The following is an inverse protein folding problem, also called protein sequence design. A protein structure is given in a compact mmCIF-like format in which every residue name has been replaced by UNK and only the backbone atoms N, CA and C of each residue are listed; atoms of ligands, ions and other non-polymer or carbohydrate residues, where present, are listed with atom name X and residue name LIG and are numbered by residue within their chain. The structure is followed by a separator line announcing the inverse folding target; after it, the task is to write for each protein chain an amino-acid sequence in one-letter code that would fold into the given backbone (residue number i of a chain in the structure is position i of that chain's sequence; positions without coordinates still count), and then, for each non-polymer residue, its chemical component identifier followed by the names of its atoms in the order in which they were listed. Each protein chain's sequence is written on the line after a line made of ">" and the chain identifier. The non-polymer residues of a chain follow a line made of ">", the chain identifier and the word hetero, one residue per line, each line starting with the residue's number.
data_IF_212844647809
#
_entry.id   IF_212844647809
#
_cell.length_a   1.000
_cell.length_b   1.000
_cell.length_c   1.000
_cell.angle_alpha   90.00
_cell.angle_beta   90.00
_cell.angle_gamma   90.00
#
_symmetry.space_group_name_H-M   'P 1'
#
loop_
_entity.id
_entity.type
_entity.pdbx_description
1 polymer ?
#
# COMPACT_ATOMS: atom_id res chain seq x y z
N UNK A 1 -6.92 10.11 10.32
CA UNK A 1 -6.42 9.16 10.22
C UNK A 1 -7.31 8.34 8.46
N UNK A 2 -6.07 8.31 7.61
CA UNK A 2 -6.85 7.62 6.71
C UNK A 2 -7.10 6.36 6.37
N UNK A 3 -7.92 6.10 5.26
CA UNK A 3 -8.02 4.64 5.22
C UNK A 3 -6.99 3.37 4.99
N UNK A 4 -6.03 4.33 3.87
CA UNK A 4 -4.74 3.52 3.96
C UNK A 4 -3.46 3.53 5.19
N UNK A 5 -3.68 4.73 5.77
CA UNK A 5 -3.06 4.24 7.18
C UNK A 5 -3.39 3.35 8.28
N UNK A 6 -5.27 3.56 8.37
CA UNK A 6 -5.58 2.26 8.97
C UNK A 6 -4.97 0.88 8.44
N UNK A 7 -5.25 1.03 7.27
CA UNK A 7 -4.44 -0.91 6.63
C UNK A 7 -3.26 -1.01 6.88
N UNK A 8 -2.04 -0.05 7.12
CA UNK A 8 -0.80 -0.26 7.58
C UNK A 8 -0.68 -0.65 9.22
N UNK A 9 -1.46 0.21 9.76
CA UNK A 9 -1.38 0.34 11.46
C UNK A 9 -1.69 -0.85 11.98
N UNK A 10 -2.67 -1.54 11.30
CA UNK A 10 -3.48 -2.76 11.69
C UNK A 10 -2.06 -4.20 10.83
N UNK A 11 -1.47 -3.84 9.91
CA UNK A 11 -0.02 -4.51 9.20
C UNK A 11 0.76 -4.35 10.77
N UNK A 12 1.16 -3.57 10.99
CA UNK A 12 2.26 -2.92 11.85
C UNK A 12 1.76 -3.97 13.52
N UNK A 13 1.01 -4.06 13.62
CA UNK A 13 0.28 -4.27 14.71
C UNK A 13 0.27 -6.30 14.78
N UNK A 14 -0.13 -6.83 13.46
CA UNK A 14 0.26 -7.85 12.83
C UNK A 14 1.66 -8.17 12.98
N UNK A 15 2.23 -7.28 12.69
CA UNK A 15 3.67 -8.10 12.98
C UNK A 15 4.34 -8.21 13.90
N UNK A 16 3.92 -7.32 15.03
CA UNK A 16 3.97 -7.50 16.72
C UNK A 16 3.53 -8.52 17.13
N UNK A 17 2.02 -9.06 16.40
CA UNK A 17 1.28 -10.04 16.94
C UNK A 17 -0.01 -9.48 17.68
N UNK A 18 -1.41 -10.00 17.58
CA UNK A 18 -2.46 -9.42 18.33
C UNK A 18 -2.26 -10.64 19.81
N UNK A 19 -2.18 -9.94 21.28
CA UNK A 19 -2.81 -10.85 22.45
C UNK A 19 -3.97 -10.98 22.38
N UNK A 20 -4.24 -12.63 22.53
CA UNK A 20 -5.68 -13.10 22.17
C UNK A 20 -6.23 -13.30 21.04
N UNK A 21 -5.65 -13.09 20.03
CA UNK A 21 -5.92 -13.26 18.45
C UNK A 21 -5.84 -15.10 18.04
N UNK A 22 -6.42 -15.52 17.45
CA UNK A 22 -6.20 -16.55 16.90
C UNK A 22 -5.61 -17.10 15.63
N UNK A 23 -4.27 -17.80 15.29
CA UNK A 23 -3.85 -17.54 13.96
C UNK A 23 -5.01 -17.68 12.42
N UNK A 24 -6.38 -17.92 12.91
CA UNK A 24 -7.18 -17.74 11.83
C UNK A 24 -7.32 -15.88 11.66
N UNK A 25 -7.80 -15.94 12.74
CA UNK A 25 -8.13 -14.44 13.11
C UNK A 25 -7.17 -13.44 12.35
N UNK A 26 -6.23 -13.12 12.93
CA UNK A 26 -4.73 -12.89 12.52
C UNK A 26 -4.11 -13.27 11.21
N UNK A 27 -4.90 -14.10 10.63
CA UNK A 27 -4.53 -14.29 9.12
C UNK A 27 -5.44 -13.69 8.05
N UNK A 28 -7.08 -14.10 8.67
CA UNK A 28 -8.33 -13.42 7.85
C UNK A 28 -7.81 -11.41 8.03
N UNK A 29 -7.26 -11.21 8.85
CA UNK A 29 -7.13 -9.85 9.26
C UNK A 29 -6.07 -9.56 8.31
N UNK A 30 -5.13 -9.73 8.47
CA UNK A 30 -4.13 -9.66 7.25
C UNK A 30 -4.22 -10.01 5.72
N UNK A 31 -4.70 -10.77 5.26
CA UNK A 31 -5.64 -10.64 4.13
C UNK A 31 -6.64 -9.39 4.01
N UNK A 32 -7.89 -9.11 4.50
CA UNK A 32 -8.28 -7.68 4.78
C UNK A 32 -7.34 -6.76 4.33
N UNK A 33 -6.09 -6.14 5.68
CA UNK A 33 -5.26 -5.24 5.68
C UNK A 33 -4.84 -4.90 3.92
N UNK A 34 -3.99 -6.08 4.02
CA UNK A 34 -3.21 -6.11 2.78
C UNK A 34 -4.35 -6.03 1.59
N UNK A 35 -5.91 -6.50 1.31
CA UNK A 35 -6.20 -6.47 0.46
C UNK A 35 -6.79 -4.72 0.67
N UNK A 36 -7.11 -4.34 1.54
CA UNK A 36 -7.50 -2.87 1.82
C UNK A 36 -6.07 -1.98 1.20
N UNK A 37 -5.06 -2.19 1.75
CA UNK A 37 -4.12 -1.18 1.22
C UNK A 37 -3.75 -1.26 -0.43
N UNK A 38 -3.81 -2.92 -0.89
CA UNK A 38 -4.09 -2.65 -2.33
C UNK A 38 -5.02 -1.54 -2.74
N UNK A 39 -6.20 -1.92 -2.18
CA UNK A 39 -7.38 -1.18 -2.98
C UNK A 39 -7.31 0.18 -2.73
N UNK A 40 -6.92 0.72 -1.46
CA UNK A 40 -6.15 2.35 -1.69
C UNK A 40 -5.53 2.55 -2.52
N UNK A 41 -4.34 2.15 -2.52
CA UNK A 41 -3.22 2.76 -3.72
C UNK A 41 -3.46 2.02 -5.69
N UNK A 42 -4.94 1.85 -5.73
CA UNK A 42 -5.39 1.17 -6.71
C UNK A 42 -6.82 1.86 -7.03
N UNK A 43 -7.09 2.50 -6.06
CA UNK A 43 -8.41 3.53 -6.33
C UNK A 43 -7.88 4.47 -7.52
N UNK A 44 -8.48 4.83 -8.03
CA UNK A 44 -8.88 6.07 -8.98
C UNK A 44 -9.30 7.10 -8.57
N UNK A 45 -7.86 8.07 -7.98
CA UNK A 45 -8.44 9.39 -7.28
C UNK A 45 -8.60 10.73 -8.28
N UNK A 46 -8.23 10.50 -9.48
CA UNK A 46 -8.65 11.45 -10.65
C UNK A 46 -9.87 11.30 -10.93
N UNK A 47 -10.38 9.99 -11.42
CA UNK A 47 -11.50 9.84 -12.21
C UNK A 47 -11.11 8.95 -13.60
N UNK A 48 -11.33 8.36 -14.62
CA UNK A 48 -10.58 8.04 -15.64
C UNK A 48 -10.99 9.43 -16.52
N UNK A 49 -9.59 10.00 -16.74
CA UNK A 49 -9.83 10.80 -17.69
C UNK A 49 -9.28 10.11 -19.29
N UNK A 50 -10.53 10.33 -20.18
CA UNK A 50 -10.13 9.68 -21.29
C UNK A 50 -8.76 10.18 -21.97
N UNK A 51 -8.20 11.60 -22.25
CA UNK A 51 -6.99 11.77 -22.65
C UNK A 51 -5.86 11.45 -22.46
N UNK A 52 -5.75 9.99 -22.99
CA UNK A 52 -4.25 9.47 -22.94
C UNK A 52 -3.45 10.30 -24.10
N UNK A 53 -2.84 11.24 -23.24
CA UNK A 53 -1.17 11.67 -23.41
C UNK A 53 -0.52 10.59 -23.16
N UNK A 54 0.15 10.11 -23.90
CA UNK A 54 0.82 8.84 -23.26
C UNK A 54 2.11 8.55 -22.47
N UNK A 55 2.80 9.97 -21.49
CA UNK A 55 3.51 9.67 -20.81
C UNK A 55 3.46 9.38 -19.43
N UNK A 56 2.11 9.27 -19.20
CA UNK A 56 1.39 8.86 -17.65
C UNK A 56 0.82 7.39 -17.49
N UNK A 57 1.55 6.70 -18.50
CA UNK A 57 0.90 5.19 -18.91
C UNK A 57 1.48 3.77 -17.85
N UNK A 58 0.53 3.80 -16.68
CA UNK A 58 1.56 3.03 -15.46
C UNK A 58 1.75 3.66 -14.32
N UNK A 59 1.44 4.98 -13.86
CA UNK A 59 1.80 5.83 -12.71
C UNK A 59 -0.15 6.03 -12.46
N UNK A 60 0.24 6.01 -11.07
CA UNK A 60 -0.77 6.29 -10.52
C UNK A 60 -0.79 7.20 -9.02
N UNK A 61 -1.80 8.75 -9.39
CA UNK A 61 -2.33 9.03 -8.24
C UNK A 61 -3.02 8.78 -7.25
N UNK A 62 -1.98 9.15 -6.19
CA UNK A 62 -2.30 9.17 -4.62
C UNK A 62 -2.84 10.73 -3.86
N UNK A 63 -3.82 10.71 -2.94
CA UNK A 63 -3.96 11.81 -2.50
C UNK A 63 -2.75 12.68 -1.43
N UNK A 64 -2.42 13.93 -1.83
CA UNK A 64 -0.93 14.42 -1.47
C UNK A 64 -0.89 14.37 0.36
N UNK A 65 -1.58 14.14 0.81
CA UNK A 65 -1.62 13.85 2.40
C UNK A 65 -1.04 12.62 2.47
N UNK A 66 -0.57 11.57 1.99
CA UNK A 66 -0.37 10.07 1.18
C UNK A 66 1.39 10.56 1.59
N UNK A 67 1.31 11.21 0.92
CA UNK A 67 2.98 11.54 0.62
C UNK A 67 4.06 10.91 1.36
N UNK A 68 3.83 11.49 2.89
CA UNK A 68 4.78 10.84 3.99
C UNK A 68 4.44 9.32 4.04
N UNK A 69 3.81 8.76 3.98
CA UNK A 69 3.66 7.27 4.42
C UNK A 69 4.25 6.27 2.85
N UNK A 70 4.02 6.93 1.52
CA UNK A 70 4.40 6.96 0.61
C UNK A 70 5.66 6.40 0.39
N UNK A 71 6.45 7.87 0.99
CA UNK A 71 8.29 7.91 0.61
C UNK A 71 8.86 7.36 1.84
N UNK A 72 7.87 6.22 3.08
CA UNK A 72 8.64 6.18 4.55
C UNK A 72 9.16 4.88 4.15
N UNK A 73 10.39 4.73 4.14
CA UNK A 73 11.12 3.29 3.82
C UNK A 73 10.41 2.21 4.98
N UNK A 74 9.83 2.63 5.84
CA UNK A 74 9.13 1.40 7.11
C UNK A 74 8.04 0.92 6.14
N UNK A 75 7.25 2.06 5.32
CA UNK A 75 6.30 0.96 4.66
C UNK A 75 6.31 0.13 3.82
N UNK A 76 7.15 0.53 3.12
CA UNK A 76 7.74 -0.22 1.76
C UNK A 76 8.10 -1.67 2.51
N UNK A 77 9.62 -1.89 4.04
CA UNK A 77 9.76 -2.63 4.28
C UNK A 77 8.25 -3.17 4.64
N UNK A 78 7.67 -3.27 5.47
CA UNK A 78 6.43 -4.18 6.04
C UNK A 78 6.15 -4.54 4.90
N UNK A 79 6.27 -3.94 3.46
CA UNK A 79 5.04 -4.60 2.94
C UNK A 79 5.81 -6.04 2.07
N UNK A 80 7.02 -5.57 1.96
CA UNK A 80 8.23 -6.68 1.79
C UNK A 80 8.14 -7.56 2.64
N UNK A 81 8.45 -7.25 3.96
CA UNK A 81 7.78 -8.58 4.91
C UNK A 81 7.04 -9.40 4.94
N UNK A 82 5.56 -8.81 4.79
CA UNK A 82 4.78 -9.77 4.21
C UNK A 82 4.33 -10.48 3.02
N UNK A 83 5.50 -10.07 2.03
CA UNK A 83 5.59 -10.68 0.99
C UNK A 83 6.36 -12.03 1.08
N UNK A 84 7.23 -11.80 1.95
CA UNK A 84 8.43 -12.81 2.37
C UNK A 84 7.69 -13.98 3.05
N UNK A 85 6.92 -13.63 4.14
CA UNK A 85 6.54 -14.29 5.48
C UNK A 85 4.33 -14.59 5.45
N UNK A 86 3.96 -14.39 4.51
CA UNK A 86 2.61 -14.59 4.14
C UNK A 86 2.28 -16.08 3.26
N UNK A 87 1.38 -16.32 3.37
CA UNK A 87 1.26 -17.35 2.54
C UNK A 87 0.75 -17.07 0.78
N UNK A 88 0.39 -17.71 -0.21
CA UNK A 88 0.22 -17.18 -1.48
C UNK A 88 -0.88 -16.11 -2.08
N UNK A 89 -1.99 -16.57 -1.33
CA UNK A 89 -3.09 -15.41 -1.65
C UNK A 89 -3.13 -14.06 -0.81
N UNK A 90 -2.37 -13.71 0.59
CA UNK A 90 -1.57 -12.78 1.24
C UNK A 90 -0.47 -12.08 0.36
N UNK A 91 0.38 -12.99 0.23
CA UNK A 91 1.84 -12.55 -0.67
C UNK A 91 1.75 -11.62 -1.82
N UNK A 92 0.71 -12.42 -2.60
CA UNK A 92 -0.07 -11.47 -3.85
C UNK A 92 -0.69 -10.19 -3.95
N UNK A 93 -1.45 -10.22 -2.48
CA UNK A 93 -1.77 -8.82 -2.31
C UNK A 93 -0.81 -7.69 -1.68
N UNK A 94 0.35 -8.18 -0.70
CA UNK A 94 1.28 -7.45 -0.82
C UNK A 94 2.00 -7.17 -1.86
N UNK A 95 2.39 -8.01 -2.77
CA UNK A 95 3.05 -7.78 -4.03
C UNK A 95 2.53 -6.87 -5.33
N UNK A 96 0.73 -7.05 -4.94
CA UNK A 96 -0.01 -5.96 -5.64
C UNK A 96 0.23 -4.15 -5.00
N UNK A 97 0.31 -4.45 -3.93
CA UNK A 97 0.75 -2.81 -3.05
C UNK A 97 2.04 -2.44 -3.11
N UNK A 98 2.95 -3.44 -3.60
CA UNK A 98 4.34 -2.53 -3.89
C UNK A 98 4.61 -2.13 -5.11
N UNK A 99 3.66 -3.33 -6.20
CA UNK A 99 4.02 -2.68 -7.18
C UNK A 99 3.18 -1.23 -7.30
N UNK A 100 1.69 -1.02 -7.03
CA UNK A 100 1.13 0.23 -7.08
C UNK A 100 1.97 1.51 -5.98
N UNK A 101 2.56 0.65 -5.30
CA UNK A 101 3.57 1.66 -4.39
C UNK A 101 4.42 2.03 -5.34
N UNK A 102 4.90 1.89 -6.37
CA UNK A 102 6.06 1.75 -7.11
C UNK A 102 5.83 2.76 -8.31
N UNK A 103 4.56 2.82 -8.67
CA UNK A 103 3.62 3.03 -9.71
C UNK A 103 3.52 4.48 -9.07
N UNK A 104 3.53 5.06 -7.98
CA UNK A 104 3.04 6.22 -7.65
C UNK A 104 3.99 7.19 -8.31
N UNK A 105 2.96 8.55 -8.78
CA UNK A 105 3.78 9.24 -9.54
C UNK A 105 4.72 10.30 -9.02
N UNK A 106 6.21 10.42 -9.91
CA UNK A 106 7.45 10.69 -9.29
C UNK A 106 7.14 12.27 -8.72
N UNK A 107 6.43 13.11 -8.98
CA UNK A 107 5.79 14.10 -8.80
C UNK A 107 5.82 14.51 -7.24
N UNK A 108 4.87 13.41 -6.44
CA UNK A 108 4.97 13.32 -4.95
C UNK A 108 6.58 13.16 -4.50
N UNK A 109 7.55 12.91 -4.91
CA UNK A 109 8.97 13.07 -4.49
C UNK A 109 9.47 14.49 -4.70
N UNK A 110 9.77 14.96 -3.55
CA UNK A 110 10.95 16.47 -3.87
C UNK A 110 11.89 16.22 -4.65
N UNK A 111 12.41 16.68 -5.60
CA UNK A 111 13.26 17.05 -6.80
C UNK A 111 14.33 18.08 -5.94
N UNK A 112 15.86 17.09 -5.89
CA UNK A 112 17.04 17.46 -4.97
C UNK A 112 17.00 19.01 -5.03
N UNK A 113 16.50 19.92 -5.14
CA UNK A 113 16.41 21.54 -5.18
C UNK A 113 15.31 21.98 -4.57
N UNK A 114 15.66 21.97 -2.83
CA UNK A 114 15.02 22.77 -1.99
C UNK A 114 15.61 22.72 -0.55
#
# INVERSE_FOLDING_TARGET
>A
MSVFQIALTTLRQLQAGIPGASEDQERKMRQHALGLSASCLGFDFIGTNPDESADDIGTIQVPSSWRNVVQDAETMGLLFDFYKTSRPEAAKLAMQSLILLGAVRRSLFPTDKD
#
